data_IF_946102206473
#
_entry.id   IF_946102206473
#
_cell.length_a   1.000
_cell.length_b   1.000
_cell.length_c   1.000
_cell.angle_alpha   90.00
_cell.angle_beta   90.00
_cell.angle_gamma   90.00
#
_symmetry.space_group_name_H-M   'P 1'
#
loop_
_entity.id
_entity.type
_entity.pdbx_description
1 polymer ?
#
# COMPACT_ATOMS: atom_id res chain seq x y z
N UNK A 1 -67.57 -47.98 23.81
CA UNK A 1 -66.87 -47.04 22.45
C UNK A 1 -65.41 -46.31 23.12
N UNK A 2 -64.36 -46.92 22.29
CA UNK A 2 -63.26 -46.67 22.52
C UNK A 2 -62.92 -45.57 21.59
N UNK A 3 -62.53 -44.39 21.86
CA UNK A 3 -61.99 -43.29 21.37
C UNK A 3 -60.26 -43.76 20.90
N UNK A 4 -60.30 -43.74 19.51
CA UNK A 4 -58.97 -44.07 18.53
C UNK A 4 -58.54 -43.08 18.90
N UNK A 5 -57.32 -43.07 19.66
CA UNK A 5 -56.16 -42.02 20.18
C UNK A 5 -55.05 -42.18 18.80
N UNK A 6 -55.61 -41.21 17.85
CA UNK A 6 -54.86 -41.07 16.32
C UNK A 6 -53.03 -40.51 16.71
N UNK A 7 -51.92 -41.43 16.49
CA UNK A 7 -51.00 -39.81 16.71
C UNK A 7 -51.09 -38.72 16.22
N UNK A 8 -50.63 -37.58 16.74
CA UNK A 8 -50.14 -36.53 16.46
C UNK A 8 -49.28 -36.65 15.51
N UNK A 9 -49.42 -35.82 14.28
CA UNK A 9 -48.74 -35.97 12.83
C UNK A 9 -47.25 -35.30 13.15
N UNK A 10 -46.07 -35.73 12.71
CA UNK A 10 -44.68 -35.64 12.94
C UNK A 10 -44.46 -33.97 12.50
N UNK A 11 -43.33 -33.38 12.62
CA UNK A 11 -43.29 -31.80 11.80
C UNK A 11 -42.89 -32.50 10.30
N UNK A 12 -41.85 -33.79 10.48
CA UNK A 12 -41.58 -33.81 9.02
C UNK A 12 -42.75 -34.16 8.29
N UNK A 13 -43.59 -34.89 8.53
CA UNK A 13 -45.41 -35.28 7.65
C UNK A 13 -45.46 -33.81 7.61
N UNK A 14 -45.57 -32.73 8.14
CA UNK A 14 -46.34 -31.48 8.29
C UNK A 14 -45.45 -30.94 7.08
N UNK A 15 -43.96 -30.85 7.15
CA UNK A 15 -43.39 -30.36 5.99
C UNK A 15 -43.50 -30.87 4.57
N UNK A 16 -43.58 -32.30 4.46
CA UNK A 16 -43.62 -33.06 3.55
C UNK A 16 -45.10 -32.66 2.55
N UNK A 17 -46.45 -32.55 3.47
CA UNK A 17 -47.17 -31.99 2.56
C UNK A 17 -47.03 -31.57 1.96
N UNK A 18 -48.17 -31.70 0.35
CA UNK A 18 -48.30 -30.85 -0.53
C UNK A 18 -49.05 -30.06 -0.32
N UNK A 19 -49.23 -28.50 -0.49
CA UNK A 19 -50.51 -27.49 -0.54
C UNK A 19 -50.44 -27.33 -2.05
N UNK A 20 -51.82 -27.07 -2.26
CA UNK A 20 -52.09 -26.63 -3.95
C UNK A 20 -52.92 -25.39 -3.25
N UNK A 21 -51.55 -23.79 -4.07
CA UNK A 21 -52.37 -22.86 -3.61
C UNK A 21 -53.16 -22.41 -5.37
N UNK A 22 -54.34 -22.24 -5.22
CA UNK A 22 -54.79 -21.51 -6.62
C UNK A 22 -54.93 -20.36 -6.53
N UNK A 23 -54.55 -19.69 -7.70
CA UNK A 23 -54.90 -18.18 -7.78
C UNK A 23 -55.80 -18.21 -8.43
N UNK A 24 -57.27 -17.99 -8.07
CA UNK A 24 -58.27 -17.73 -8.97
C UNK A 24 -59.09 -16.12 -9.46
N UNK A 25 -59.26 -15.74 -10.55
CA UNK A 25 -60.32 -14.21 -10.90
C UNK A 25 -61.22 -14.35 -9.80
N UNK A 26 -61.55 -13.37 -9.20
CA UNK A 26 -62.73 -13.22 -8.50
C UNK A 26 -64.21 -12.76 -9.00
N UNK A 27 -63.53 -12.86 -10.36
CA UNK A 27 -65.24 -12.17 -11.25
C UNK A 27 -65.55 -13.28 -12.19
N UNK A 28 -64.89 -14.19 -12.36
CA UNK A 28 -64.63 -15.21 -13.81
C UNK A 28 -64.92 -16.39 -13.33
N UNK A 29 -64.00 -16.63 -11.71
CA UNK A 29 -63.51 -18.07 -11.52
C UNK A 29 -63.05 -18.82 -11.89
N UNK A 30 -61.79 -18.09 -12.95
CA UNK A 30 -61.17 -19.23 -13.80
C UNK A 30 -59.71 -18.95 -12.88
N UNK A 31 -59.33 -20.60 -12.92
CA UNK A 31 -57.90 -20.72 -12.20
C UNK A 31 -56.81 -19.96 -13.06
N UNK A 32 -56.26 -18.92 -12.81
CA UNK A 32 -55.13 -18.21 -13.57
C UNK A 32 -54.01 -18.99 -13.42
N UNK A 33 -53.98 -19.40 -11.88
CA UNK A 33 -52.64 -20.14 -11.48
C UNK A 33 -52.53 -21.53 -10.49
N UNK A 34 -52.36 -22.37 -10.83
CA UNK A 34 -52.41 -23.46 -9.98
C UNK A 34 -50.92 -23.69 -9.39
N UNK A 35 -50.48 -23.16 -8.20
CA UNK A 35 -48.63 -24.17 -8.12
C UNK A 35 -49.31 -24.98 -6.61
N UNK A 36 -48.42 -26.04 -6.96
CA UNK A 36 -48.07 -27.16 -5.79
C UNK A 36 -46.99 -26.99 -4.69
N UNK A 37 -46.95 -26.05 -3.88
CA UNK A 37 -46.42 -25.78 -2.86
C UNK A 37 -46.14 -26.67 -1.82
N UNK A 38 -45.37 -27.36 -1.29
CA UNK A 38 -45.29 -28.12 -0.43
C UNK A 38 -44.21 -27.18 0.66
N UNK A 39 -44.07 -27.26 1.90
CA UNK A 39 -44.16 -26.43 3.27
C UNK A 39 -42.61 -26.29 2.80
N UNK A 40 -41.61 -27.46 2.51
CA UNK A 40 -40.65 -27.72 2.24
C UNK A 40 -39.88 -26.65 1.29
N UNK A 41 -40.67 -26.94 -0.12
CA UNK A 41 -39.96 -26.14 -1.41
C UNK A 41 -40.11 -24.40 -0.98
N UNK A 42 -41.27 -24.08 -0.42
CA UNK A 42 -41.58 -22.33 0.45
C UNK A 42 -40.35 -22.46 0.82
N UNK A 43 -39.79 -23.28 2.13
CA UNK A 43 -38.44 -22.57 2.82
C UNK A 43 -36.96 -23.02 2.13
N UNK A 44 -37.16 -23.73 1.15
CA UNK A 44 -36.15 -23.81 0.01
C UNK A 44 -35.80 -22.35 -0.68
N UNK A 45 -36.95 -21.73 -1.12
CA UNK A 45 -37.21 -20.80 -1.87
C UNK A 45 -36.57 -19.60 -1.32
N UNK A 46 -37.09 -19.59 -0.32
CA UNK A 46 -37.15 -18.81 1.35
C UNK A 46 -35.61 -18.12 1.63
N UNK A 47 -34.85 -19.40 1.64
CA UNK A 47 -33.62 -20.33 2.43
C UNK A 47 -32.27 -19.46 0.91
N UNK A 48 -32.85 -19.74 -0.20
CA UNK A 48 -32.10 -19.21 -1.31
C UNK A 48 -31.85 -17.73 -1.36
N UNK A 49 -33.37 -17.17 -1.31
CA UNK A 49 -33.41 -15.13 -1.02
C UNK A 49 -32.57 -15.16 0.14
N UNK A 50 -32.58 -15.29 1.16
CA UNK A 50 -31.97 -14.72 2.25
C UNK A 50 -30.56 -15.29 1.84
N UNK A 51 -30.30 -16.28 1.50
CA UNK A 51 -28.27 -16.42 1.22
C UNK A 51 -28.15 -15.45 0.27
N UNK A 52 -28.57 -15.54 -1.11
CA UNK A 52 -28.08 -14.63 -2.19
C UNK A 52 -28.61 -12.73 -1.35
N UNK A 53 -29.65 -12.24 -0.63
CA UNK A 53 -29.40 -11.14 0.60
C UNK A 53 -28.36 -11.42 0.69
N UNK A 54 -28.07 -11.63 1.87
CA UNK A 54 -26.72 -12.08 2.69
C UNK A 54 -25.57 -11.75 1.88
N UNK A 55 -24.95 -13.12 0.82
CA UNK A 55 -24.28 -12.50 0.04
C UNK A 55 -24.25 -10.68 -0.71
N UNK A 56 -24.99 -11.02 -1.13
CA UNK A 56 -25.07 -9.58 -1.58
C UNK A 56 -24.85 -8.10 -0.36
N UNK A 57 -25.38 -8.14 0.60
CA UNK A 57 -24.76 -7.62 1.74
C UNK A 57 -23.45 -7.67 1.98
N UNK A 58 -22.67 -9.10 2.25
CA UNK A 58 -21.39 -8.88 2.06
C UNK A 58 -20.43 -8.83 1.06
N UNK A 59 -21.24 -9.17 -0.38
CA UNK A 59 -20.25 -8.36 -0.88
C UNK A 59 -20.43 -6.88 -1.45
N UNK A 60 -21.19 -6.22 -0.96
CA UNK A 60 -21.53 -5.04 -1.10
C UNK A 60 -20.29 -4.17 0.51
N UNK A 61 -20.59 -4.86 1.52
CA UNK A 61 -19.53 -4.09 2.42
C UNK A 61 -17.74 -5.04 2.11
N UNK A 62 -17.36 -5.63 1.09
CA UNK A 62 -16.22 -5.96 0.66
C UNK A 62 -15.86 -4.41 -0.37
N UNK A 63 -16.60 -4.88 -1.59
CA UNK A 63 -16.91 -3.68 -2.88
C UNK A 63 -17.10 -2.54 -2.19
N UNK A 64 -17.85 -1.97 -1.32
CA UNK A 64 -17.67 -0.74 -0.59
C UNK A 64 -17.12 -0.87 0.39
N UNK A 65 -15.82 0.37 0.94
CA UNK A 65 -15.07 0.30 1.65
C UNK A 65 -15.83 1.22 2.89
N UNK A 66 -16.59 0.52 3.40
CA UNK A 66 -17.67 1.30 5.03
C UNK A 66 -16.52 0.71 5.82
N UNK A 67 -15.90 -0.16 5.65
CA UNK A 67 -14.27 -0.15 7.12
C UNK A 67 -13.44 1.03 6.95
N UNK A 68 -13.11 1.79 5.89
CA UNK A 68 -12.50 2.77 5.71
C UNK A 68 -12.98 3.71 6.41
N UNK A 69 -14.43 3.69 6.96
CA UNK A 69 -15.17 4.87 7.65
C UNK A 69 -14.91 4.84 9.62
N UNK A 70 -14.35 3.46 9.85
CA UNK A 70 -14.33 3.03 10.93
C UNK A 70 -12.65 4.12 11.31
N UNK A 71 -12.13 4.58 12.06
CA UNK A 71 -11.01 5.60 11.89
C UNK A 71 -10.18 4.50 12.98
N UNK A 72 -9.24 3.91 12.58
CA UNK A 72 -7.89 3.13 13.14
C UNK A 72 -7.98 1.62 11.77
N UNK A 73 -9.60 1.07 11.32
CA UNK A 73 -8.68 0.22 10.47
C UNK A 73 -8.56 0.46 8.98
N UNK A 74 -8.40 1.40 8.52
CA UNK A 74 -7.94 1.62 7.31
C UNK A 74 -6.15 2.01 7.78
N UNK A 75 -5.80 1.19 6.64
CA UNK A 75 -4.35 0.88 6.63
C UNK A 75 -3.64 2.60 6.84
N UNK A 76 -3.20 3.09 7.75
CA UNK A 76 -2.86 4.68 8.20
C UNK A 76 -1.85 4.88 6.84
N UNK A 77 -0.89 3.99 6.52
CA UNK A 77 -0.10 4.30 5.92
C UNK A 77 -0.08 4.31 3.97
N UNK A 78 -1.29 3.82 3.86
CA UNK A 78 -2.29 3.78 2.40
C UNK A 78 -2.85 4.86 1.97
N UNK A 79 -3.03 5.74 3.30
CA UNK A 79 -3.85 6.72 2.99
C UNK A 79 -2.59 8.26 2.22
N UNK A 80 -2.67 8.32 1.05
CA UNK A 80 -2.20 9.52 0.49
C UNK A 80 -1.54 11.21 1.24
N UNK A 81 -2.80 11.62 1.94
CA UNK A 81 -2.97 12.52 3.15
C UNK A 81 -2.17 12.18 4.02
N UNK A 82 -2.72 11.11 4.99
CA UNK A 82 -1.69 11.19 5.75
C UNK A 82 -0.11 11.25 5.65
N UNK A 83 0.47 10.66 4.76
CA UNK A 83 1.62 10.51 4.50
C UNK A 83 2.07 11.63 4.18
N UNK A 84 1.50 12.92 3.43
CA UNK A 84 1.83 14.23 2.97
C UNK A 84 1.64 14.74 4.63
N UNK A 85 0.53 14.86 5.16
CA UNK A 85 0.65 15.35 6.67
C UNK A 85 1.79 15.12 7.27
N UNK A 86 2.16 13.64 7.71
CA UNK A 86 3.44 13.11 8.27
C UNK A 86 4.82 13.77 7.54
N UNK A 87 4.92 13.67 6.47
CA UNK A 87 6.08 14.57 5.90
C UNK A 87 6.25 15.46 5.83
N UNK A 88 5.43 16.49 5.87
CA UNK A 88 5.02 18.12 6.74
C UNK A 88 5.38 18.39 7.76
N UNK A 89 4.93 17.59 8.69
CA UNK A 89 5.01 17.03 10.61
C UNK A 89 6.68 17.09 10.78
N UNK A 90 7.24 16.18 10.43
CA UNK A 90 8.80 15.89 9.96
C UNK A 90 9.62 17.08 9.95
N UNK A 91 9.05 17.69 8.84
CA UNK A 91 10.17 18.38 8.26
C UNK A 91 10.08 19.91 8.81
N UNK A 92 8.95 20.30 9.38
CA UNK A 92 8.51 21.09 10.70
C UNK A 92 9.21 20.82 12.36
N UNK A 93 9.29 19.66 12.74
CA UNK A 93 9.71 19.22 13.46
C UNK A 93 11.42 19.64 13.31
N UNK A 94 12.06 19.56 12.36
CA UNK A 94 13.25 19.41 11.82
C UNK A 94 14.22 21.03 11.58
N UNK A 95 12.75 22.03 11.10
CA UNK A 95 12.87 23.22 11.39
C UNK A 95 13.04 23.98 12.87
N UNK A 96 12.35 23.33 13.38
CA UNK A 96 12.16 23.98 14.70
C UNK A 96 13.25 23.58 15.76
N UNK A 97 13.70 22.47 15.79
CA UNK A 97 14.77 22.01 16.35
C UNK A 97 15.84 23.16 15.77
N UNK A 98 16.03 23.05 14.52
CA UNK A 98 17.53 24.18 13.79
C UNK A 98 17.07 25.30 14.53
N UNK A 99 16.02 25.77 14.99
CA UNK A 99 15.23 27.24 15.36
C UNK A 99 15.61 27.33 16.95
N UNK A 100 15.95 26.12 17.74
CA UNK A 100 15.79 26.04 19.10
C UNK A 100 17.01 26.21 19.70
N UNK A 101 18.08 25.26 19.17
CA UNK A 101 19.86 25.52 18.87
C UNK A 101 19.94 26.82 18.19
N UNK A 102 19.66 27.71 17.75
CA UNK A 102 20.13 28.70 17.49
C UNK A 102 19.88 29.66 18.08
N UNK A 103 18.33 30.05 18.31
CA UNK A 103 17.82 30.63 19.83
C UNK A 103 18.51 30.43 21.03
N UNK A 104 19.21 29.06 21.57
CA UNK A 104 19.85 28.63 22.70
C UNK A 104 21.24 29.16 22.43
N UNK A 105 22.16 28.73 21.37
CA UNK A 105 23.11 29.46 21.14
C UNK A 105 23.08 31.10 21.32
N UNK A 106 22.59 31.87 21.20
CA UNK A 106 22.27 32.83 20.69
C UNK A 106 21.66 33.49 22.05
N UNK A 107 21.43 32.93 22.63
CA UNK A 107 20.87 33.69 24.43
C UNK A 107 22.19 33.21 25.17
N UNK A 108 22.99 31.81 24.78
CA UNK A 108 24.52 31.34 25.95
C UNK A 108 25.16 33.01 25.22
N UNK A 109 25.71 33.11 23.99
CA UNK A 109 26.47 34.38 23.42
C UNK A 109 26.25 35.74 24.51
N UNK A 110 24.80 35.87 24.53
CA UNK A 110 24.34 37.32 25.32
C UNK A 110 24.80 37.17 26.61
N UNK A 111 24.54 36.24 27.32
CA UNK A 111 24.95 35.76 28.74
C UNK A 111 25.97 35.38 29.18
N UNK A 112 27.08 35.49 28.09
CA UNK A 112 28.10 34.91 28.35
C UNK A 112 28.63 33.86 28.95
N UNK A 113 27.81 32.90 28.49
CA UNK A 113 28.15 31.33 28.73
C UNK A 113 28.88 30.16 27.76
N UNK A 114 29.92 30.78 27.69
CA UNK A 114 30.25 30.33 25.75
C UNK A 114 31.44 29.54 27.27
N UNK A 115 30.78 28.40 27.44
CA UNK A 115 31.29 27.12 26.97
C UNK A 115 31.87 26.45 26.22
N UNK A 116 33.01 26.89 25.87
CA UNK A 116 33.69 26.06 24.56
C UNK A 116 34.27 25.32 24.34
N UNK A 117 33.45 24.49 23.40
CA UNK A 117 33.70 22.52 23.49
C UNK A 117 35.64 22.69 23.55
N UNK A 118 35.59 21.64 24.68
CA UNK A 118 37.50 21.18 24.45
C UNK A 118 37.90 20.85 23.46
N UNK A 119 38.99 21.88 22.76
CA UNK A 119 39.62 21.83 21.25
C UNK A 119 39.33 19.99 20.75
N UNK A 120 38.64 19.87 19.85
CA UNK A 120 38.62 18.78 18.96
C UNK A 120 39.95 18.41 18.25
N UNK A 121 40.98 17.49 18.81
CA UNK A 121 42.08 17.37 18.48
C UNK A 121 42.24 17.51 16.64
N UNK A 122 42.90 18.61 16.28
CA UNK A 122 42.54 18.10 14.36
C UNK A 122 42.74 16.64 13.95
N UNK A 123 41.65 16.51 13.16
CA UNK A 123 41.47 15.39 12.76
C UNK A 123 43.05 14.81 11.93
N UNK A 124 43.77 14.04 12.45
CA UNK A 124 45.07 12.96 12.40
C UNK A 124 44.59 12.99 10.50
N UNK A 125 45.35 13.45 9.65
CA UNK A 125 45.29 13.11 8.20
C UNK A 125 45.84 11.88 8.25
N UNK A 126 44.61 10.51 8.14
CA UNK A 126 44.50 8.94 8.19
C UNK A 126 45.41 8.90 6.71
N UNK A 127 46.65 8.52 6.68
CA UNK A 127 47.23 8.21 5.59
C UNK A 127 46.83 6.81 5.09
N UNK A 128 45.62 7.32 4.04
CA UNK A 128 45.14 6.22 3.08
C UNK A 128 46.17 5.77 2.23
N UNK A 129 47.17 4.51 2.82
CA UNK A 129 47.91 4.27 1.88
C UNK A 129 48.04 2.84 2.41
N UNK A 130 46.62 1.85 2.43
CA UNK A 130 46.66 1.13 2.34
C UNK A 130 45.35 0.98 1.52
N UNK A 131 45.28 0.44 0.13
CA UNK A 131 44.06 -0.06 -0.85
C UNK A 131 44.14 -1.38 -0.31
N UNK A 132 43.02 -1.52 0.50
CA UNK A 132 42.60 -2.56 1.49
C UNK A 132 41.19 -2.57 0.01
N UNK A 133 41.39 -3.45 -0.62
CA UNK A 133 40.07 -3.83 -1.85
C UNK A 133 39.16 -4.29 -0.84
N UNK A 134 37.94 -3.36 -0.37
CA UNK A 134 36.86 -3.43 0.42
C UNK A 134 36.17 -4.72 -0.11
N UNK A 135 35.52 -6.01 0.62
CA UNK A 135 34.75 -7.07 0.19
C UNK A 135 33.70 -6.50 -0.34
N UNK A 136 33.17 -6.37 -1.86
CA UNK A 136 31.82 -5.52 -2.37
C UNK A 136 31.09 -6.91 -1.52
N UNK A 137 30.13 -5.97 -1.10
CA UNK A 137 28.75 -6.84 -0.67
C UNK A 137 27.93 -7.04 -1.70
N UNK A 138 27.52 -8.52 -1.29
CA UNK A 138 26.76 -8.92 -2.68
C UNK A 138 25.23 -8.64 -3.53
N UNK A 139 25.09 -7.06 -2.52
CA UNK A 139 24.27 -6.52 -3.04
C UNK A 139 24.48 -5.84 -3.64
N UNK A 140 26.08 -5.35 -4.02
CA UNK A 140 26.21 -4.28 -4.93
C UNK A 140 26.65 -4.85 -6.00
N UNK A 141 27.15 -6.30 -6.00
CA UNK A 141 27.07 -7.32 -7.25
C UNK A 141 25.93 -7.46 -7.88
N UNK A 142 24.62 -7.54 -7.10
CA UNK A 142 23.73 -8.08 -7.75
C UNK A 142 23.19 -6.56 -9.05
N UNK A 143 23.12 -5.30 -7.88
CA UNK A 143 22.65 -3.59 -8.68
C UNK A 143 23.66 -3.44 -9.57
N UNK A 144 25.33 -3.69 -9.83
CA UNK A 144 26.26 -3.95 -10.78
C UNK A 144 25.92 -5.04 -12.05
N UNK A 145 25.38 -5.89 -12.01
CA UNK A 145 25.03 -7.00 -13.01
C UNK A 145 23.63 -6.64 -13.54
N UNK A 146 22.58 -6.19 -12.80
CA UNK A 146 21.54 -5.88 -13.25
C UNK A 146 21.56 -4.64 -14.52
N UNK A 147 22.88 -3.65 -13.83
CA UNK A 147 22.90 -2.64 -14.94
C UNK A 147 24.10 -2.61 -15.91
N UNK A 148 24.67 -3.62 -16.01
CA UNK A 148 25.86 -3.96 -16.65
C UNK A 148 24.53 -4.74 -18.31
N UNK A 149 23.55 -5.75 -17.54
CA UNK A 149 22.43 -6.43 -18.61
C UNK A 149 21.86 -5.36 -19.05
N UNK A 150 21.18 -3.96 -18.29
CA UNK A 150 20.57 -3.00 -19.10
C UNK A 150 21.42 -2.54 -19.89
N UNK A 151 22.71 -2.14 -19.80
CA UNK A 151 23.32 -1.43 -20.95
C UNK A 151 23.82 -1.96 -22.01
N UNK A 152 23.60 -3.68 -21.91
CA UNK A 152 24.08 -4.47 -22.62
C UNK A 152 22.69 -4.60 -24.17
N UNK A 153 21.69 -4.96 -22.89
CA UNK A 153 20.34 -4.30 -23.86
C UNK A 153 19.83 -3.32 -24.42
N UNK A 154 19.92 -2.09 -24.22
CA UNK A 154 20.02 -0.67 -24.36
C UNK A 154 20.97 -0.92 -26.03
N UNK A 155 22.25 -1.42 -25.89
CA UNK A 155 23.18 -1.48 -26.43
C UNK A 155 22.67 -2.82 -27.96
N UNK A 156 22.34 -3.82 -27.68
CA UNK A 156 21.25 -4.37 -28.16
C UNK A 156 20.03 -4.12 -29.20
N UNK A 157 19.71 -3.17 -28.21
CA UNK A 157 18.30 -2.71 -29.16
C UNK A 157 18.56 -1.64 -30.07
N UNK A 158 19.83 -0.92 -29.49
CA UNK A 158 19.89 0.43 -30.71
C UNK A 158 21.02 0.08 -31.71
N UNK A 159 21.41 -1.74 -31.59
CA UNK A 159 22.28 -2.01 -33.31
C UNK A 159 21.24 -2.31 -34.34
N UNK A 160 21.44 -1.01 -35.70
CA UNK A 160 21.29 -1.25 -36.69
C UNK A 160 22.05 -2.60 -37.49
N UNK A 161 22.01 -2.55 -38.75
CA UNK A 161 22.84 -4.31 -39.34
C UNK A 161 24.59 -4.09 -39.34
N UNK A 162 24.69 -2.80 -39.19
CA UNK A 162 26.25 -2.28 -39.61
C UNK A 162 27.40 -2.35 -38.33
N UNK A 163 28.04 -3.31 -38.04
CA UNK A 163 29.27 -3.25 -37.63
C UNK A 163 30.04 -1.93 -36.92
N UNK A 164 30.55 -2.89 -35.91
CA UNK A 164 32.18 -2.17 -34.94
C UNK A 164 32.19 -1.20 -34.91
N UNK A 165 32.27 -0.47 -32.95
CA UNK A 165 33.35 0.06 -32.69
C UNK A 165 32.20 1.48 -31.45
N UNK A 166 32.90 0.95 -30.57
CA UNK A 166 32.44 1.66 -28.89
C UNK A 166 32.86 2.81 -28.70
N UNK A 167 33.04 3.83 -30.08
CA UNK A 167 33.82 4.94 -30.22
C UNK A 167 32.94 5.92 -31.11
N UNK A 168 31.67 5.74 -31.69
CA UNK A 168 30.61 6.77 -32.46
C UNK A 168 29.72 7.25 -31.95
N UNK A 169 30.02 7.55 -30.67
CA UNK A 169 28.82 8.48 -29.89
C UNK A 169 28.93 9.67 -30.81
N UNK A 170 27.90 10.39 -31.73
CA UNK A 170 28.26 11.48 -31.77
C UNK A 170 28.09 12.65 -31.23
N UNK A 171 28.86 13.25 -31.33
CA UNK A 171 29.76 14.17 -30.04
C UNK A 171 28.65 15.62 -29.80
N UNK A 172 27.55 15.67 -30.65
CA UNK A 172 26.10 16.01 -30.15
C UNK A 172 25.19 15.34 -29.33
N UNK A 173 25.30 14.53 -28.48
CA UNK A 173 25.12 13.66 -27.57
C UNK A 173 26.15 13.79 -26.12
N UNK A 174 27.23 14.60 -26.13
CA UNK A 174 28.04 14.33 -25.51
C UNK A 174 28.39 15.61 -24.67
N UNK A 175 27.09 15.49 -23.49
CA UNK A 175 27.11 16.83 -22.85
C UNK A 175 28.50 16.31 -21.39
N UNK A 176 29.45 17.37 -21.90
CA UNK A 176 29.68 17.87 -20.92
C UNK A 176 29.77 18.90 -19.50
N UNK A 177 29.13 18.04 -18.16
CA UNK A 177 28.86 19.13 -17.05
C UNK A 177 30.38 19.88 -16.84
N UNK A 178 30.26 21.22 -16.93
CA UNK A 178 31.76 21.86 -15.63
C UNK A 178 31.86 20.79 -14.89
N UNK A 179 32.71 20.34 -14.21
CA UNK A 179 32.65 20.47 -12.39
C UNK A 179 32.48 21.47 -11.78
N UNK A 180 31.72 21.28 -10.48
CA UNK A 180 30.98 22.24 -9.90
C UNK A 180 32.28 22.94 -8.95
N UNK A 181 32.90 23.66 -9.37
CA UNK A 181 34.18 24.68 -8.37
C UNK A 181 33.06 24.86 -7.18
N UNK A 182 33.80 24.16 -5.98
CA UNK A 182 33.86 24.29 -4.45
C UNK A 182 34.71 25.31 -4.26
N UNK A 183 33.91 25.78 -3.09
CA UNK A 183 34.45 27.49 -2.31
C UNK A 183 35.91 26.61 -1.96
N UNK A 184 36.94 26.96 -1.84
CA UNK A 184 38.26 26.37 -1.18
C UNK A 184 38.32 27.58 0.16
N UNK A 185 37.34 26.90 0.98
CA UNK A 185 37.97 27.74 2.28
C UNK A 185 39.40 27.45 2.84
N UNK A 186 39.41 29.26 2.90
CA UNK A 186 40.54 29.72 3.24
C UNK A 186 41.49 28.94 4.52
N UNK A 187 42.75 28.39 4.65
CA UNK A 187 43.13 28.27 6.28
C UNK A 187 43.15 29.51 7.07
N UNK A 188 42.86 28.48 7.95
CA UNK A 188 43.01 29.77 9.33
C UNK A 188 44.17 30.04 9.90
N UNK A 189 44.23 31.58 9.66
CA UNK A 189 45.34 32.30 10.31
C UNK A 189 45.39 32.43 12.10
N UNK A 190 46.44 31.74 13.04
CA UNK A 190 46.33 31.64 14.17
C UNK A 190 46.35 33.03 14.79
#
# INVERSE_FOLDING_TARGET
MSEENKPRPTLWERLQASYKLIIQNTETFEEIATYRLTLLNAYILGSVLFVLVAALVVALLVLTPAKRYIPGYGDVYSNPVFLKINRQLDSLETLLEAHQTYTEAFRRMLTNEVELPPDRPPESLVHLDSLEEVPLAEEDLVLRNEFELESIREVAQNRGPDGLGFFDIPLEQLYFVPPVKGEISAGFMP
#
